data_IF_037779284655
#
_entry.id   IF_037779284655
#
_cell.length_a   1.000
_cell.length_b   1.000
_cell.length_c   1.000
_cell.angle_alpha   90.00
_cell.angle_beta   90.00
_cell.angle_gamma   90.00
#
_symmetry.space_group_name_H-M   'P 1'
#
loop_
_entity.id
_entity.type
_entity.pdbx_description
1 polymer ?
#
# COMPACT_ATOMS: atom_id res chain seq x y z
N UNK A 1 -31.26 -10.96 68.38
CA UNK A 1 -32.17 -10.04 67.64
C UNK A 1 -31.26 -8.53 67.49
N UNK A 2 -30.72 -8.44 66.76
CA UNK A 2 -30.26 -7.27 66.30
C UNK A 2 -30.75 -5.93 66.38
N UNK A 3 -30.35 -5.43 67.51
CA UNK A 3 -30.37 -4.08 68.41
C UNK A 3 -29.65 -3.05 67.42
N UNK A 4 -30.58 -2.42 66.45
CA UNK A 4 -30.66 -0.98 65.80
C UNK A 4 -30.48 0.40 66.27
N UNK A 5 -29.22 0.84 65.98
CA UNK A 5 -28.88 2.61 66.75
C UNK A 5 -29.36 3.46 66.09
N UNK A 6 -30.45 4.82 66.44
CA UNK A 6 -30.66 5.47 65.78
C UNK A 6 -29.63 6.05 65.22
N UNK A 7 -30.85 6.66 63.75
CA UNK A 7 -29.60 6.82 62.88
C UNK A 7 -29.18 5.73 61.65
N UNK A 8 -29.63 5.24 61.85
CA UNK A 8 -29.73 3.68 60.82
C UNK A 8 -30.80 4.17 59.56
N UNK A 9 -30.57 5.12 58.72
CA UNK A 9 -31.22 4.94 57.04
C UNK A 9 -31.78 3.89 56.63
N UNK A 10 -32.44 3.66 56.55
CA UNK A 10 -33.91 2.92 55.93
C UNK A 10 -33.52 3.37 54.27
N UNK A 11 -32.36 2.89 53.36
CA UNK A 11 -32.91 2.84 52.04
C UNK A 11 -33.33 1.18 51.79
N UNK A 12 -34.43 2.15 50.81
CA UNK A 12 -35.48 0.27 50.66
C UNK A 12 -34.49 0.15 49.10
N UNK A 13 -33.21 0.86 48.61
CA UNK A 13 -32.41 0.76 47.75
C UNK A 13 -31.14 -0.18 48.27
N UNK A 14 -31.34 -1.26 48.37
CA UNK A 14 -29.91 -2.11 48.04
C UNK A 14 -29.34 -1.97 47.19
N UNK A 15 -28.20 -1.13 47.35
CA UNK A 15 -27.17 -1.06 46.48
C UNK A 15 -26.88 -2.57 45.83
N UNK A 16 -27.23 -3.21 45.47
CA UNK A 16 -27.04 -4.00 44.68
C UNK A 16 -25.93 -3.91 43.62
N UNK A 17 -24.59 -4.46 43.81
CA UNK A 17 -23.45 -4.50 43.20
C UNK A 17 -24.09 -4.73 41.70
N UNK A 18 -24.62 -3.60 41.08
CA UNK A 18 -24.62 -3.58 39.39
C UNK A 18 -23.10 -3.90 38.74
N UNK A 19 -22.43 -4.69 38.02
CA UNK A 19 -21.23 -4.73 37.13
C UNK A 19 -21.43 -3.66 36.04
N UNK A 20 -20.80 -2.93 36.23
CA UNK A 20 -20.29 -2.16 35.15
C UNK A 20 -21.30 -1.93 33.93
N UNK A 21 -21.32 -3.47 33.60
CA UNK A 21 -22.03 -3.48 31.75
C UNK A 21 -23.43 -3.34 31.83
N UNK A 22 -24.06 -3.64 33.08
CA UNK A 22 -25.63 -3.40 33.28
C UNK A 22 -25.91 -2.29 34.37
N UNK A 23 -24.43 -1.29 34.42
CA UNK A 23 -24.77 -0.06 35.23
C UNK A 23 -25.86 1.07 33.65
N UNK A 24 -26.97 1.35 34.02
CA UNK A 24 -27.75 2.30 32.79
C UNK A 24 -26.42 3.38 32.65
N UNK A 25 -25.69 3.54 31.64
CA UNK A 25 -24.73 4.77 31.17
C UNK A 25 -25.93 5.66 31.23
N UNK A 26 -25.86 6.38 31.98
CA UNK A 26 -26.56 7.76 32.83
C UNK A 26 -26.15 8.43 31.73
N UNK A 27 -27.09 8.44 30.66
CA UNK A 27 -26.93 9.39 29.57
C UNK A 27 -27.36 11.17 29.88
N UNK A 28 -27.92 11.23 31.00
CA UNK A 28 -28.66 11.92 31.83
C UNK A 28 -28.43 13.62 31.51
N UNK A 29 -29.11 14.52 32.09
CA UNK A 29 -28.55 15.74 32.19
C UNK A 29 -27.96 16.53 33.52
N UNK A 30 -26.53 16.59 33.18
CA UNK A 30 -25.64 17.67 34.74
C UNK A 30 -26.29 19.08 34.79
N UNK A 31 -26.99 19.36 36.28
CA UNK A 31 -27.12 20.22 36.59
C UNK A 31 -26.26 21.72 36.08
N UNK A 32 -26.10 22.57 35.64
CA UNK A 32 -25.90 23.54 35.46
C UNK A 32 -24.62 23.49 34.31
N UNK A 33 -24.48 22.57 33.50
CA UNK A 33 -24.13 22.03 32.00
C UNK A 33 -24.72 22.80 31.18
N UNK A 34 -24.38 23.58 30.39
CA UNK A 34 -25.05 23.93 28.96
C UNK A 34 -25.22 23.24 28.03
N UNK A 35 -26.11 22.78 27.56
CA UNK A 35 -26.40 21.59 26.44
C UNK A 35 -26.87 22.29 25.35
N UNK A 36 -24.84 22.49 24.78
CA UNK A 36 -25.30 23.13 23.26
C UNK A 36 -25.53 22.23 22.08
N UNK A 37 -26.48 22.66 20.97
CA UNK A 37 -26.52 21.26 19.64
C UNK A 37 -25.32 20.24 18.99
N UNK A 38 -25.39 19.65 19.16
CA UNK A 38 -24.11 19.22 18.45
C UNK A 38 -23.31 18.11 19.22
N UNK A 39 -23.77 17.67 20.59
CA UNK A 39 -23.38 16.47 21.32
C UNK A 39 -24.38 16.09 22.45
N UNK A 40 -24.92 14.88 22.40
CA UNK A 40 -25.79 14.33 23.01
C UNK A 40 -25.52 14.44 24.98
N UNK A 41 -26.97 14.26 25.81
CA UNK A 41 -26.31 14.35 26.90
C UNK A 41 -25.50 13.35 27.56
N UNK A 42 -25.57 12.38 26.94
CA UNK A 42 -24.34 11.69 27.55
C UNK A 42 -22.99 11.60 27.23
N UNK A 43 -22.78 11.93 26.11
CA UNK A 43 -21.26 12.51 25.68
C UNK A 43 -20.67 13.59 26.42
N UNK A 44 -21.73 14.78 26.62
CA UNK A 44 -21.50 15.87 27.62
C UNK A 44 -21.39 15.52 28.99
N UNK A 45 -22.15 14.74 29.78
CA UNK A 45 -21.99 14.08 30.73
C UNK A 45 -20.94 13.65 31.60
N UNK A 46 -20.26 12.35 30.47
CA UNK A 46 -19.22 11.39 29.95
C UNK A 46 -17.99 12.19 30.23
N UNK A 47 -17.57 13.52 29.65
CA UNK A 47 -17.22 14.64 29.13
C UNK A 47 -17.05 15.43 30.66
N UNK A 48 -17.87 15.84 31.45
CA UNK A 48 -17.56 16.76 32.56
C UNK A 48 -17.26 15.65 33.83
N UNK A 49 -17.51 14.06 33.59
CA UNK A 49 -17.08 13.82 34.84
C UNK A 49 -15.22 13.33 34.48
N UNK A 50 -14.90 13.18 33.09
CA UNK A 50 -13.51 13.19 32.88
C UNK A 50 -12.85 14.25 33.40
N UNK A 51 -13.25 14.99 32.94
CA UNK A 51 -12.55 16.59 33.36
C UNK A 51 -12.76 16.83 35.07
N UNK A 52 -13.36 17.05 35.54
CA UNK A 52 -13.56 16.58 36.74
C UNK A 52 -12.50 15.58 37.81
N UNK A 53 -12.21 14.25 37.35
CA UNK A 53 -11.17 13.18 37.33
C UNK A 53 -10.51 13.98 37.20
N UNK A 54 -9.74 14.33 36.42
CA UNK A 54 -8.16 14.60 35.50
C UNK A 54 -8.16 16.35 36.27
N UNK A 55 -9.14 17.07 37.04
CA UNK A 55 -8.93 18.13 37.74
C UNK A 55 -8.50 17.30 39.53
N UNK A 56 -9.04 16.53 39.55
CA UNK A 56 -8.78 15.89 41.18
C UNK A 56 -7.27 15.33 41.40
N UNK A 57 -6.84 14.57 40.00
CA UNK A 57 -6.38 13.46 40.04
C UNK A 57 -4.52 14.77 39.62
N UNK A 58 -4.69 15.89 38.73
CA UNK A 58 -3.98 16.91 38.75
C UNK A 58 -3.31 17.46 40.65
N UNK A 59 -4.81 17.63 40.79
CA UNK A 59 -4.23 18.61 42.09
C UNK A 59 -3.68 17.44 43.03
N UNK A 60 -3.43 15.94 43.10
CA UNK A 60 -2.91 15.03 43.68
C UNK A 60 -1.42 14.96 43.71
N UNK A 61 -0.85 14.52 44.97
CA UNK A 61 0.45 14.24 44.90
C UNK A 61 1.07 13.27 44.66
N UNK A 62 -0.15 12.54 44.17
CA UNK A 62 -0.14 10.31 44.17
C UNK A 62 0.41 10.03 42.78
N UNK A 63 1.26 9.16 42.37
CA UNK A 63 1.23 8.71 41.57
C UNK A 63 0.19 8.27 40.46
N UNK A 64 -0.75 8.44 40.83
CA UNK A 64 -2.03 8.25 39.43
C UNK A 64 -2.09 9.87 39.44
N UNK A 65 -1.63 11.12 39.83
CA UNK A 65 -1.99 11.75 39.58
C UNK A 65 -1.65 12.14 37.79
N UNK A 66 -0.98 11.19 36.98
CA UNK A 66 -1.42 11.38 35.46
C UNK A 66 -2.57 11.08 34.52
N UNK A 67 -3.66 10.93 35.50
CA UNK A 67 -4.90 9.82 34.80
C UNK A 67 -4.66 8.38 35.09
N UNK A 68 -5.34 7.58 34.95
CA UNK A 68 -5.49 6.08 35.22
C UNK A 68 -5.01 6.14 33.58
N UNK A 69 -4.72 4.57 33.27
CA UNK A 69 -4.38 3.70 31.87
C UNK A 69 -5.49 3.93 31.07
N UNK A 70 -6.53 4.03 31.28
CA UNK A 70 -7.30 3.97 30.49
C UNK A 70 -7.92 4.69 29.72
N UNK A 71 -8.22 3.99 28.59
CA UNK A 71 -8.05 4.86 26.88
C UNK A 71 -9.48 5.87 26.87
N UNK A 72 -9.88 7.34 27.02
CA UNK A 72 -10.54 7.91 26.75
C UNK A 72 -10.20 9.16 25.68
N UNK A 73 -11.51 9.18 24.69
CA UNK A 73 -11.50 11.16 23.95
C UNK A 73 -11.00 11.80 24.49
N UNK A 74 -11.65 12.17 25.43
CA UNK A 74 -11.51 13.06 26.70
C UNK A 74 -10.57 13.37 27.70
N UNK A 75 -9.13 12.72 27.51
CA UNK A 75 -8.23 13.07 27.82
C UNK A 75 -6.96 13.42 26.56
N UNK A 76 -6.28 14.82 27.92
CA UNK A 76 -5.45 15.39 27.10
C UNK A 76 -4.50 14.85 26.84
N UNK A 77 -3.75 13.34 27.02
CA UNK A 77 -2.68 12.78 26.48
C UNK A 77 -3.06 11.98 25.20
N UNK A 78 -2.52 12.60 24.09
CA UNK A 78 -2.51 11.83 22.63
C UNK A 78 -2.47 10.24 22.50
N UNK A 79 -1.76 9.69 23.15
CA UNK A 79 -1.43 8.51 23.61
C UNK A 79 -2.66 7.81 23.82
N UNK A 80 -3.67 8.32 25.02
CA UNK A 80 -4.63 7.63 25.47
C UNK A 80 -5.90 7.79 24.53
N UNK A 81 -6.05 9.03 23.59
CA UNK A 81 -6.62 9.50 22.72
C UNK A 81 -6.72 8.10 21.51
N UNK A 82 -5.37 7.67 20.89
CA UNK A 82 -4.98 6.96 19.95
C UNK A 82 -5.44 5.80 20.61
N UNK A 83 -5.22 5.20 21.65
CA UNK A 83 -5.71 3.69 22.12
C UNK A 83 -7.57 3.64 22.48
N UNK A 84 -8.14 4.56 22.25
CA UNK A 84 -9.74 4.65 22.73
C UNK A 84 -10.28 4.28 21.12
N UNK A 85 -9.08 5.19 20.56
CA UNK A 85 -9.72 5.09 18.78
C UNK A 85 -9.19 3.79 18.03
N UNK A 86 -7.91 3.41 18.44
CA UNK A 86 -7.72 1.93 18.51
C UNK A 86 -8.62 0.55 18.72
N UNK A 87 -9.09 0.74 19.75
CA UNK A 87 -10.25 -0.22 20.30
C UNK A 87 -11.55 -0.21 19.86
N UNK A 88 -11.89 1.07 19.41
CA UNK A 88 -13.44 1.48 18.64
C UNK A 88 -13.16 1.67 17.66
N UNK A 89 -12.98 3.05 16.82
CA UNK A 89 -13.29 3.31 14.99
C UNK A 89 -12.42 2.49 14.70
N UNK A 90 -11.07 2.44 15.23
CA UNK A 90 -9.97 1.53 13.98
C UNK A 90 -10.28 -0.26 13.70
N UNK A 91 -10.95 -0.57 15.15
CA UNK A 91 -11.10 -1.80 15.12
C UNK A 91 -12.05 -2.39 14.18
N UNK A 92 -13.26 -1.93 14.16
CA UNK A 92 -14.26 -1.82 13.17
C UNK A 92 -13.49 -1.17 11.71
N UNK A 93 -13.26 0.24 11.45
CA UNK A 93 -12.21 -0.16 10.16
C UNK A 93 -11.21 -0.99 9.74
N UNK A 94 -10.49 -2.01 10.71
CA UNK A 94 -9.85 -2.57 10.22
C UNK A 94 -10.47 -4.18 10.27
N UNK A 95 -11.60 -4.43 10.86
CA UNK A 95 -12.03 -5.89 11.00
C UNK A 95 -12.11 -6.09 9.52
N UNK A 96 -11.39 -7.48 9.50
CA UNK A 96 -11.44 -8.57 8.35
C UNK A 96 -12.44 -9.08 7.70
N UNK A 97 -12.97 -8.13 6.76
CA UNK A 97 -14.17 -8.83 5.80
C UNK A 97 -13.62 -10.46 5.06
N UNK A 98 -13.90 -11.43 5.87
CA UNK A 98 -13.86 -12.73 5.45
C UNK A 98 -15.12 -13.58 4.04
N UNK A 99 -14.53 -13.95 3.35
CA UNK A 99 -15.66 -14.36 2.27
C UNK A 99 -15.58 -15.63 2.66
N UNK A 100 -16.65 -16.74 3.02
CA UNK A 100 -16.41 -18.35 2.73
C UNK A 100 -16.47 -18.52 1.35
N UNK A 101 -16.43 -17.85 0.12
CA UNK A 101 -16.31 -18.49 -1.22
C UNK A 101 -14.96 -18.24 -0.90
N UNK A 102 -14.01 -19.15 -2.07
CA UNK A 102 -12.36 -18.83 -2.71
C UNK A 102 -12.75 -17.54 -3.75
N UNK A 103 -13.64 -16.90 -3.59
CA UNK A 103 -14.18 -15.25 -4.44
C UNK A 103 -12.89 -14.01 -3.58
N UNK A 104 -11.31 -14.28 -4.54
CA UNK A 104 -10.86 -13.39 -4.45
C UNK A 104 -11.36 -11.56 -4.75
N UNK A 105 -11.81 -10.64 -3.98
CA UNK A 105 -12.74 -9.66 -4.87
C UNK A 105 -11.23 -8.83 -5.51
N UNK A 106 -9.73 -8.71 -4.96
CA UNK A 106 -9.02 -8.21 -6.24
C UNK A 106 -9.01 -8.70 -7.64
N UNK A 107 -9.17 -10.36 -7.39
CA UNK A 107 -8.91 -11.08 -8.99
C UNK A 107 -10.73 -10.31 -9.30
N UNK A 108 -11.37 -10.98 -8.83
CA UNK A 108 -12.93 -10.08 -9.36
C UNK A 108 -13.02 -8.78 -10.09
N UNK A 109 -12.26 -7.33 -9.24
CA UNK A 109 -11.90 -6.58 -9.54
C UNK A 109 -11.56 -6.33 -10.92
N UNK A 110 -10.28 -7.14 -10.93
CA UNK A 110 -9.22 -7.20 -12.08
C UNK A 110 -10.30 -7.89 -13.55
N UNK A 111 -10.96 -8.89 -13.20
CA UNK A 111 -11.39 -9.81 -14.68
C UNK A 111 -12.94 -8.87 -14.88
N UNK A 112 -13.32 -7.91 -13.80
CA UNK A 112 -14.44 -7.21 -14.43
C UNK A 112 -14.33 -6.06 -15.03
N UNK A 113 -13.26 -5.01 -14.68
CA UNK A 113 -12.52 -4.46 -15.33
C UNK A 113 -11.87 -5.00 -16.83
N UNK A 114 -10.74 -6.05 -16.82
CA UNK A 114 -10.87 -6.90 -17.98
C UNK A 114 -12.12 -7.00 -19.28
N UNK A 115 -13.15 -7.04 -18.19
CA UNK A 115 -14.28 -7.46 -19.33
C UNK A 115 -14.77 -6.42 -19.43
N UNK A 116 -14.91 -5.12 -19.15
CA UNK A 116 -15.52 -3.85 -19.42
C UNK A 116 -14.75 -3.40 -20.53
N UNK A 117 -13.01 -3.38 -20.47
CA UNK A 117 -12.23 -3.30 -21.52
C UNK A 117 -12.47 -3.75 -22.70
N UNK A 118 -12.85 -5.39 -23.09
CA UNK A 118 -13.63 -6.18 -23.76
C UNK A 118 -14.39 -5.72 -24.56
N UNK A 119 -15.69 -5.08 -23.50
CA UNK A 119 -16.49 -4.95 -24.34
C UNK A 119 -16.69 -3.30 -25.04
N UNK A 120 -15.76 -2.02 -24.28
CA UNK A 120 -15.46 -1.57 -24.89
C UNK A 120 -14.07 -1.35 -26.49
N UNK A 121 -14.03 -2.34 -26.02
CA UNK A 121 -13.30 -3.08 -27.79
C UNK A 121 -14.18 -3.42 -28.25
N UNK A 122 -14.88 -3.75 -28.21
CA UNK A 122 -16.11 -4.49 -29.44
C UNK A 122 -17.09 -3.59 -29.94
N UNK A 123 -16.92 -2.11 -28.55
CA UNK A 123 -18.27 -1.40 -29.12
C UNK A 123 -17.15 -0.18 -30.17
N UNK A 124 -15.72 -0.08 -30.33
CA UNK A 124 -14.86 0.31 -31.29
C UNK A 124 -14.96 -0.13 -32.90
N UNK A 125 -15.00 -1.51 -32.86
CA UNK A 125 -15.03 -2.41 -33.90
C UNK A 125 -16.38 -2.03 -34.58
N UNK A 126 -17.99 -1.93 -33.92
CA UNK A 126 -18.91 -1.76 -34.16
C UNK A 126 -19.27 -0.24 -34.62
N UNK A 127 -18.37 0.31 -34.20
CA UNK A 127 -18.51 1.94 -35.18
C UNK A 127 -17.84 2.20 -36.36
N UNK A 128 -18.76 3.05 -36.37
CA UNK A 128 -18.64 3.19 -38.26
C UNK A 128 -17.95 4.50 -38.31
N UNK A 129 -18.85 5.61 -37.58
CA UNK A 129 -18.27 6.73 -36.99
C UNK A 129 -16.87 7.08 -37.00
N UNK A 130 -16.18 6.49 -36.33
CA UNK A 130 -14.86 6.85 -36.05
C UNK A 130 -14.34 7.54 -35.27
N UNK A 131 -15.65 8.05 -34.10
CA UNK A 131 -15.37 8.89 -33.03
C UNK A 131 -14.86 7.99 -31.39
N UNK A 132 -15.48 6.45 -31.74
CA UNK A 132 -14.91 5.62 -30.86
C UNK A 132 -13.13 5.53 -30.62
N UNK A 133 -12.58 5.89 -29.58
CA UNK A 133 -11.20 5.82 -29.12
C UNK A 133 -10.89 4.23 -29.27
N UNK A 134 -9.99 3.81 -29.90
CA UNK A 134 -9.34 2.11 -29.72
C UNK A 134 -8.91 2.24 -28.37
N UNK A 135 -9.11 1.24 -27.67
CA UNK A 135 -8.82 0.67 -26.35
C UNK A 135 -7.35 0.03 -26.57
N UNK A 136 -6.21 0.55 -25.96
CA UNK A 136 -4.50 0.40 -26.36
C UNK A 136 -4.19 -0.58 -25.99
N UNK A 137 -5.08 -1.62 -24.71
CA UNK A 137 -4.59 -2.95 -24.53
C UNK A 137 -4.64 -3.95 -25.68
N UNK A 138 -5.78 -3.68 -26.70
CA UNK A 138 -5.99 -5.15 -27.73
C UNK A 138 -5.21 -4.47 -28.71
N UNK A 139 -3.85 -5.09 -28.73
CA UNK A 139 -3.06 -5.12 -30.11
C UNK A 139 -3.60 -5.83 -31.27
N UNK A 140 -3.59 -5.35 -32.60
CA UNK A 140 -4.10 -5.99 -33.40
C UNK A 140 -3.37 -6.51 -34.24
N UNK A 141 -2.86 -7.42 -34.59
CA UNK A 141 -1.83 -8.50 -35.35
C UNK A 141 -1.42 -8.06 -36.90
N UNK A 142 -0.22 -7.04 -36.93
CA UNK A 142 0.51 -6.28 -38.30
C UNK A 142 1.17 -7.43 -38.73
N UNK A 143 1.23 -7.33 -40.35
CA UNK A 143 2.12 -7.98 -41.11
C UNK A 143 3.22 -7.84 -40.17
N UNK A 144 4.32 -9.27 -40.44
CA UNK A 144 5.51 -9.04 -40.28
C UNK A 144 6.31 -8.09 -41.14
N UNK A 145 6.14 -7.97 -42.14
CA UNK A 145 7.16 -6.62 -43.13
C UNK A 145 7.26 -5.69 -42.22
N UNK A 146 6.31 -5.15 -41.72
CA UNK A 146 5.30 -3.96 -41.38
C UNK A 146 6.36 -3.81 -39.47
N UNK A 147 6.00 -5.26 -38.90
CA UNK A 147 6.72 -5.08 -37.32
C UNK A 147 8.05 -4.99 -37.60
N UNK A 148 8.69 -5.90 -38.65
CA UNK A 148 9.94 -6.13 -38.31
C UNK A 148 10.42 -6.32 -39.85
N UNK A 149 10.80 -5.02 -40.22
CA UNK A 149 11.29 -4.90 -42.15
C UNK A 149 12.44 -5.50 -42.22
N UNK A 150 12.75 -6.26 -43.48
CA UNK A 150 14.23 -6.69 -43.62
C UNK A 150 15.49 -5.84 -43.51
N UNK A 151 16.24 -5.77 -43.01
CA UNK A 151 17.22 -5.01 -43.06
C UNK A 151 18.49 -5.05 -44.69
N UNK A 152 17.43 -5.62 -45.73
CA UNK A 152 17.83 -5.42 -46.67
C UNK A 152 17.61 -3.75 -47.13
N UNK A 153 16.40 -3.46 -46.67
CA UNK A 153 16.00 -1.71 -46.87
C UNK A 153 16.81 -1.14 -45.39
N UNK A 154 18.50 -1.48 -44.95
CA UNK A 154 18.92 -0.69 -44.17
C UNK A 154 19.59 0.80 -45.02
N UNK A 155 19.75 1.59 -44.73
CA UNK A 155 20.18 2.98 -45.32
C UNK A 155 22.05 2.47 -45.90
N UNK A 156 22.44 2.80 -47.29
CA UNK A 156 23.78 2.68 -47.61
C UNK A 156 24.83 2.46 -46.75
N UNK A 157 25.15 1.68 -46.31
CA UNK A 157 26.84 1.56 -45.16
C UNK A 157 27.68 2.47 -45.34
N UNK A 158 27.89 3.41 -44.54
CA UNK A 158 29.63 4.57 -44.98
C UNK A 158 30.27 3.45 -44.48
N UNK A 159 31.64 4.43 -45.94
CA UNK A 159 32.53 3.54 -46.15
C UNK A 159 33.38 3.05 -45.43
N UNK A 160 33.45 3.70 -44.20
CA UNK A 160 34.04 3.47 -42.94
C UNK A 160 33.43 2.00 -42.28
N UNK A 161 32.16 1.89 -42.44
CA UNK A 161 31.18 0.66 -42.31
C UNK A 161 31.38 -0.38 -42.86
N UNK A 162 31.64 -0.22 -44.10
CA UNK A 162 31.82 -1.16 -45.33
C UNK A 162 33.44 -1.84 -45.08
N UNK A 163 34.06 -0.85 -44.76
CA UNK A 163 35.68 -1.07 -44.46
C UNK A 163 35.83 -2.22 -43.37
N UNK A 164 35.00 -1.80 -41.90
CA UNK A 164 35.23 -2.49 -40.92
C UNK A 164 34.80 -4.15 -41.27
N UNK A 165 33.62 -4.25 -41.94
CA UNK A 165 32.70 -5.23 -42.11
C UNK A 165 33.61 -6.28 -43.38
N UNK A 166 33.98 -5.83 -44.67
CA UNK A 166 35.30 -6.11 -45.27
C UNK A 166 36.46 -6.46 -44.34
N UNK A 167 36.95 -6.24 -43.39
CA UNK A 167 38.03 -6.97 -42.12
C UNK A 167 37.49 -7.61 -41.51
N UNK A 168 36.35 -7.99 -41.21
CA UNK A 168 35.92 -8.95 -40.26
C UNK A 168 35.35 -10.27 -41.08
N UNK A 169 34.98 -10.13 -42.04
CA UNK A 169 34.18 -10.97 -43.01
C UNK A 169 35.56 -12.46 -43.00
N UNK A 170 34.93 -13.39 -42.78
CA UNK A 170 35.81 -14.44 -42.58
C UNK A 170 36.57 -15.37 -43.78
N UNK A 171 36.10 -14.72 -44.97
CA UNK A 171 36.44 -14.41 -46.14
C UNK A 171 37.72 -13.66 -46.13
N UNK A 172 37.63 -12.72 -45.62
CA UNK A 172 39.38 -11.60 -45.68
C UNK A 172 39.51 -12.08 -44.40
N UNK A 173 39.52 -12.88 -43.79
CA UNK A 173 40.36 -13.33 -42.31
C UNK A 173 41.69 -13.66 -43.35
N UNK A 174 42.95 -13.19 -43.11
CA UNK A 174 43.98 -13.04 -43.55
C UNK A 174 44.28 -14.68 -43.03
N UNK A 175 44.31 -15.84 -43.40
CA UNK A 175 44.79 -17.27 -43.46
C UNK A 175 46.33 -17.47 -42.65
N UNK A 176 47.46 -16.48 -42.91
CA UNK A 176 48.40 -15.93 -42.63
C UNK A 176 49.06 -14.88 -42.71
N UNK A 177 49.74 -14.82 -41.54
CA UNK A 177 50.94 -13.96 -41.31
C UNK A 177 52.23 -14.12 -42.41
N UNK A 178 52.51 -13.33 -43.35
CA UNK A 178 54.04 -13.05 -43.58
C UNK A 178 54.84 -12.28 -42.75
N UNK A 179 55.77 -12.49 -42.28
CA UNK A 179 57.04 -12.08 -41.60
C UNK A 179 57.95 -11.35 -42.84
N UNK A 180 58.39 -10.01 -42.40
CA UNK A 180 59.81 -9.58 -43.05
C UNK A 180 60.99 -10.60 -44.01
N UNK A 181 61.35 -12.00 -42.81
CA UNK A 181 61.89 -13.30 -43.21
C UNK A 181 61.29 -14.04 -44.14
N UNK A 182 60.14 -13.71 -44.55
CA UNK A 182 59.43 -14.42 -45.57
C UNK A 182 58.42 -15.67 -44.72
N UNK A 183 58.99 -15.80 -43.39
CA UNK A 183 58.13 -17.05 -42.70
C UNK A 183 56.78 -16.88 -43.03
N UNK A 184 55.54 -17.88 -42.85
CA UNK A 184 54.41 -17.85 -42.85
C UNK A 184 53.97 -18.05 -41.52
N UNK A 185 53.03 -17.79 -40.57
CA UNK A 185 52.31 -18.04 -39.69
C UNK A 185 50.87 -18.27 -39.29
N UNK A 186 50.90 -18.94 -39.10
CA UNK A 186 49.33 -19.53 -38.84
C UNK A 186 48.50 -18.84 -37.75
N UNK A 187 47.05 -18.45 -38.44
CA UNK A 187 46.27 -17.46 -37.09
C UNK A 187 46.22 -18.02 -36.10
N UNK A 188 46.42 -19.09 -35.59
CA UNK A 188 46.26 -19.84 -34.40
C UNK A 188 47.89 -19.62 -33.49
N UNK A 189 48.78 -19.89 -34.38
CA UNK A 189 50.56 -18.65 -33.91
C UNK A 189 50.17 -18.00 -33.29
N UNK A 190 49.71 -16.66 -34.25
CA UNK A 190 49.34 -15.40 -33.91
C UNK A 190 48.45 -15.00 -32.81
N UNK A 191 47.36 -15.42 -32.76
CA UNK A 191 46.60 -15.37 -31.92
C UNK A 191 47.16 -15.91 -30.47
N UNK A 192 48.08 -16.84 -30.91
CA UNK A 192 48.90 -16.84 -28.84
C UNK A 192 49.53 -15.89 -28.96
N UNK A 193 50.52 -15.44 -29.61
CA UNK A 193 51.40 -14.51 -29.60
C UNK A 193 51.04 -13.10 -29.49
N UNK A 194 49.65 -12.82 -29.97
CA UNK A 194 49.19 -11.71 -29.95
C UNK A 194 48.94 -11.35 -28.60
N UNK A 195 47.86 -12.67 -27.61
CA UNK A 195 47.94 -12.81 -26.47
C UNK A 195 48.49 -13.02 -25.70
N UNK A 196 50.08 -13.66 -26.09
CA UNK A 196 51.22 -13.04 -24.90
C UNK A 196 51.65 -12.02 -24.53
N UNK A 197 51.63 -11.12 -25.38
CA UNK A 197 51.47 -9.76 -25.61
C UNK A 197 50.62 -8.98 -24.83
N UNK A 198 49.15 -8.86 -25.09
CA UNK A 198 48.50 -8.21 -24.50
C UNK A 198 48.03 -8.66 -22.51
N UNK A 199 48.95 -9.51 -22.07
CA UNK A 199 48.71 -10.38 -20.76
C UNK A 199 50.58 -10.04 -20.43
N UNK A 200 50.81 -8.93 -20.80
CA UNK A 200 52.55 -8.41 -20.61
C UNK A 200 52.35 -6.20 -20.42
N UNK A 201 51.48 -6.08 -21.44
CA UNK A 201 50.77 -4.27 -21.64
C UNK A 201 50.03 -4.41 -20.06
#
# INVERSE_FOLDING_TARGET
MASRSAGTLLTEFNAAYVPPGLMPGYKGHVPGVAFSFGSPYGTTTLKYFQDQRNAALGRSSTAFSRGGHFPTIFSLNPTQVLRNRALTRDRWLHTPSYTRFNLDSSRWAELLHFYQMAQRHREHYQDKTGLVHRVPYFVLPVKEWDRYPIPTDLPPLSPKEKWHLLRVAPENLRTYQTFPSGKRVSPQERQRRDCYFEFRA
#
